data_IF_681736598439
#
_entry.id   IF_681736598439
#
_cell.length_a   1.000
_cell.length_b   1.000
_cell.length_c   1.000
_cell.angle_alpha   90.00
_cell.angle_beta   90.00
_cell.angle_gamma   90.00
#
_symmetry.space_group_name_H-M   'P 1'
#
loop_
_entity.id
_entity.type
_entity.pdbx_description
1 polymer ?
#
# COMPACT_ATOMS: atom_id res chain seq x y z
N UNK A 1 -2.52 71.67 26.71
CA UNK A 1 -2.66 73.08 26.58
C UNK A 1 -2.18 73.03 24.59
N UNK A 2 -2.69 73.85 24.03
CA UNK A 2 -2.68 73.41 22.43
C UNK A 2 -0.76 74.10 22.04
N UNK A 3 -0.41 74.36 20.84
CA UNK A 3 -0.97 74.12 19.49
C UNK A 3 0.43 74.39 18.63
N UNK A 4 0.47 74.64 17.28
CA UNK A 4 -0.42 74.48 16.09
C UNK A 4 -0.16 73.88 14.95
N UNK A 5 -0.16 74.96 13.92
CA UNK A 5 0.40 74.33 12.71
C UNK A 5 1.49 75.87 12.19
N UNK A 6 1.75 75.58 10.46
CA UNK A 6 1.46 75.30 9.77
C UNK A 6 2.88 75.14 8.50
N UNK A 7 2.20 75.25 7.04
CA UNK A 7 2.78 75.75 5.57
C UNK A 7 3.81 76.58 6.15
N UNK A 8 4.92 76.76 5.37
CA UNK A 8 5.30 76.94 3.62
C UNK A 8 6.26 76.35 3.21
N UNK A 9 6.66 76.36 1.98
CA UNK A 9 7.83 75.49 1.19
C UNK A 9 8.19 76.78 0.63
N UNK A 10 9.81 76.33 -0.25
CA UNK A 10 10.78 77.11 -0.98
C UNK A 10 11.40 76.19 -2.11
N UNK A 11 11.39 76.87 -3.60
CA UNK A 11 11.87 75.66 -4.57
C UNK A 11 13.45 76.18 -4.58
N UNK A 12 14.00 74.83 -5.36
CA UNK A 12 15.89 75.27 -5.91
C UNK A 12 15.50 73.99 -7.19
N UNK A 13 15.30 75.04 -8.00
CA UNK A 13 15.67 74.63 -9.55
C UNK A 13 16.63 73.79 -10.01
N UNK A 14 17.49 72.75 -10.48
CA UNK A 14 18.70 72.40 -10.32
C UNK A 14 18.36 72.19 -12.13
N UNK A 15 19.22 72.66 -12.93
CA UNK A 15 18.87 72.43 -14.62
C UNK A 15 19.42 70.99 -14.80
N UNK A 16 18.65 69.79 -15.05
CA UNK A 16 19.42 68.74 -15.47
C UNK A 16 19.55 68.65 -17.58
N UNK A 17 20.44 68.73 -17.80
CA UNK A 17 20.78 68.75 -19.11
C UNK A 17 20.38 67.51 -19.69
N UNK A 18 20.01 66.90 -20.90
CA UNK A 18 19.94 65.55 -21.23
C UNK A 18 20.84 65.02 -22.00
N UNK A 19 21.61 64.21 -21.56
CA UNK A 19 22.69 63.51 -22.63
C UNK A 19 22.18 63.57 -24.01
N UNK A 20 23.48 63.35 -25.15
CA UNK A 20 23.11 64.16 -26.31
C UNK A 20 23.24 61.83 -27.00
N UNK A 21 21.93 62.01 -27.59
CA UNK A 21 21.49 60.99 -28.65
C UNK A 21 23.01 59.72 -28.90
N UNK A 22 23.91 61.09 -29.18
CA UNK A 22 25.38 60.33 -29.83
C UNK A 22 26.02 59.71 -29.31
N UNK A 23 26.08 59.86 -27.88
CA UNK A 23 26.71 59.01 -26.64
C UNK A 23 25.15 57.77 -26.68
N UNK A 24 24.24 57.81 -26.69
CA UNK A 24 23.31 56.42 -26.60
C UNK A 24 23.79 55.58 -27.94
N UNK A 25 23.64 55.72 -29.03
CA UNK A 25 23.93 55.50 -30.01
C UNK A 25 25.59 54.64 -30.00
N UNK A 26 26.40 55.36 -29.91
CA UNK A 26 27.63 54.79 -29.53
C UNK A 26 27.99 53.64 -28.61
N UNK A 27 27.32 53.93 -27.63
CA UNK A 27 27.22 52.87 -26.08
C UNK A 27 26.02 51.68 -26.70
N UNK A 28 25.35 52.03 -27.85
CA UNK A 28 24.50 50.87 -28.03
C UNK A 28 25.12 50.03 -29.21
N UNK A 29 26.41 50.79 -30.24
CA UNK A 29 26.82 49.78 -31.13
C UNK A 29 28.01 49.17 -30.63
N UNK A 30 28.62 49.26 -29.52
CA UNK A 30 29.43 48.75 -28.92
C UNK A 30 29.10 47.49 -28.14
N UNK A 31 27.82 47.68 -27.35
CA UNK A 31 26.90 46.38 -26.70
C UNK A 31 27.11 45.39 -28.03
N UNK A 32 25.94 45.68 -29.05
CA UNK A 32 25.86 44.28 -30.48
C UNK A 32 27.22 44.31 -31.27
N UNK A 33 28.24 44.86 -31.21
CA UNK A 33 29.52 44.35 -31.46
C UNK A 33 29.70 43.34 -30.68
N UNK A 34 30.00 43.49 -28.92
CA UNK A 34 30.47 42.95 -28.33
C UNK A 34 29.84 41.35 -28.01
N UNK A 35 28.37 41.49 -28.69
CA UNK A 35 27.33 40.16 -28.25
C UNK A 35 27.94 39.12 -29.51
N UNK A 36 27.88 40.25 -30.62
CA UNK A 36 28.26 39.02 -31.85
C UNK A 36 29.65 38.35 -32.00
N UNK A 37 30.70 38.61 -31.14
CA UNK A 37 31.87 38.60 -31.05
C UNK A 37 31.99 37.55 -29.65
N UNK A 38 31.33 37.43 -29.27
CA UNK A 38 31.76 36.31 -27.94
C UNK A 38 31.19 35.42 -28.90
N UNK A 39 32.60 33.86 -28.61
CA UNK A 39 31.87 32.53 -29.35
C UNK A 39 31.43 31.94 -28.39
N UNK A 40 30.55 31.45 -29.39
CA UNK A 40 28.88 30.54 -28.88
C UNK A 40 29.77 29.03 -28.62
N UNK A 41 30.04 29.53 -27.36
CA UNK A 41 30.24 27.89 -26.71
C UNK A 41 29.34 27.19 -26.94
N UNK A 42 30.46 25.78 -27.34
CA UNK A 42 29.13 24.55 -27.42
C UNK A 42 28.29 24.35 -26.23
N UNK A 43 26.67 24.70 -26.38
CA UNK A 43 26.47 24.49 -25.11
C UNK A 43 25.93 22.90 -25.18
N UNK A 44 26.62 22.26 -24.38
CA UNK A 44 26.48 20.17 -24.41
C UNK A 44 25.06 20.38 -23.49
N UNK A 45 24.69 19.77 -24.01
CA UNK A 45 23.06 18.87 -23.88
C UNK A 45 23.69 17.47 -23.04
N UNK A 46 23.45 17.88 -22.04
CA UNK A 46 23.31 16.59 -20.39
C UNK A 46 22.24 16.71 -21.45
N UNK A 47 21.62 15.27 -21.71
CA UNK A 47 21.01 14.72 -22.20
C UNK A 47 20.47 14.35 -20.47
N UNK A 48 18.86 14.60 -20.76
CA UNK A 48 17.96 14.12 -19.45
C UNK A 48 19.04 12.61 -19.32
N UNK A 49 19.51 12.50 -18.03
CA UNK A 49 19.71 11.17 -16.87
C UNK A 49 17.98 10.46 -17.07
N UNK A 50 17.97 9.16 -17.26
CA UNK A 50 16.98 8.15 -17.30
C UNK A 50 15.98 8.73 -16.28
N UNK A 51 14.88 8.83 -16.75
CA UNK A 51 13.74 9.48 -15.87
C UNK A 51 13.68 8.60 -14.58
N UNK A 52 13.77 9.46 -13.44
CA UNK A 52 13.46 9.46 -12.07
C UNK A 52 12.60 7.95 -11.94
N UNK A 53 12.38 6.91 -12.13
CA UNK A 53 11.78 6.09 -12.20
C UNK A 53 10.17 6.09 -11.06
N UNK A 54 9.50 6.11 -11.90
CA UNK A 54 7.99 7.36 -11.17
C UNK A 54 7.60 6.28 -10.19
N UNK A 55 7.43 4.63 -10.79
CA UNK A 55 6.78 3.68 -10.12
C UNK A 55 7.85 2.38 -9.97
N UNK A 56 7.45 1.52 -9.35
CA UNK A 56 8.15 0.83 -9.35
C UNK A 56 6.92 -0.79 -9.78
N UNK A 57 6.08 -0.12 -10.18
CA UNK A 57 5.05 -1.00 -10.76
C UNK A 57 5.16 -1.92 -12.26
N UNK A 58 6.81 -1.38 -13.04
CA UNK A 58 6.59 -1.62 -14.15
C UNK A 58 6.49 -2.85 -14.68
N UNK A 59 6.63 -3.97 -13.84
CA UNK A 59 5.93 -5.54 -14.11
C UNK A 59 4.63 -5.60 -14.03
N UNK A 60 4.03 -4.66 -13.33
CA UNK A 60 2.31 -5.18 -13.45
C UNK A 60 1.77 -4.85 -14.38
N UNK A 61 0.95 -6.11 -15.04
CA UNK A 61 0.23 -6.33 -15.89
C UNK A 61 -1.23 -5.94 -15.25
N UNK A 62 -1.79 -4.78 -15.05
CA UNK A 62 -3.15 -4.19 -15.09
C UNK A 62 -4.17 -4.62 -15.23
N UNK A 63 -5.11 -5.44 -14.93
CA UNK A 63 -6.30 -6.09 -15.42
C UNK A 63 -7.05 -5.40 -16.27
N UNK A 64 -7.75 -5.74 -17.08
CA UNK A 64 -9.05 -5.32 -17.73
C UNK A 64 -9.97 -5.15 -16.98
N UNK A 65 -10.98 -3.79 -16.76
CA UNK A 65 -12.18 -3.39 -16.25
C UNK A 65 -12.91 -4.76 -15.96
N UNK A 66 -13.31 -5.06 -15.10
CA UNK A 66 -14.28 -7.01 -14.89
C UNK A 66 -15.55 -7.00 -14.94
N UNK A 67 -16.00 -7.19 -16.01
CA UNK A 67 -17.44 -7.47 -16.82
C UNK A 67 -18.62 -7.34 -15.93
N UNK A 68 -18.19 -8.55 -14.65
CA UNK A 68 -19.23 -8.74 -13.28
C UNK A 68 -19.01 -7.44 -12.65
N UNK A 69 -19.99 -6.98 -12.12
CA UNK A 69 -20.24 -6.00 -10.65
C UNK A 69 -21.13 -6.33 -9.88
N UNK A 70 -21.04 -6.74 -8.89
CA UNK A 70 -21.97 -7.16 -7.83
C UNK A 70 -21.50 -6.36 -5.95
N UNK A 71 -22.34 -6.08 -5.57
CA UNK A 71 -22.35 -5.79 -4.13
C UNK A 71 -22.44 -7.09 -2.87
N UNK A 72 -21.69 -7.10 -1.89
CA UNK A 72 -21.95 -7.91 -0.97
C UNK A 72 -23.46 -8.14 -0.68
N UNK A 73 -24.16 -7.07 -0.60
CA UNK A 73 -25.85 -6.87 -0.43
C UNK A 73 -26.13 -7.81 -1.31
N UNK A 74 -25.94 -7.92 -2.71
CA UNK A 74 -26.43 -8.90 -4.07
C UNK A 74 -26.36 -10.07 -3.02
N UNK A 75 -25.36 -10.86 -2.34
CA UNK A 75 -25.34 -11.86 -1.42
C UNK A 75 -25.64 -12.19 -0.21
N UNK A 76 -26.82 -11.32 0.28
CA UNK A 76 -27.21 -11.25 1.68
C UNK A 76 -26.39 -10.92 3.11
N UNK A 77 -25.81 -10.14 2.18
CA UNK A 77 -24.76 -8.90 3.77
C UNK A 77 -25.58 -8.19 4.26
N UNK A 78 -25.02 -7.71 5.25
CA UNK A 78 -25.69 -6.74 6.69
C UNK A 78 -24.37 -6.22 6.90
N UNK A 79 -24.55 -4.40 6.83
CA UNK A 79 -23.15 -3.60 7.42
C UNK A 79 -23.69 -2.78 8.37
N UNK A 80 -23.78 -3.91 10.07
CA UNK A 80 -24.46 -3.71 11.07
C UNK A 80 -23.37 -3.82 12.21
N UNK A 81 -22.19 -4.20 11.45
CA UNK A 81 -21.14 -4.53 12.84
C UNK A 81 -21.00 -5.64 13.05
N UNK A 82 -22.01 -6.48 13.06
CA UNK A 82 -22.96 -7.72 14.08
C UNK A 82 -23.03 -9.00 13.67
N UNK A 83 -23.48 -8.83 12.58
CA UNK A 83 -24.30 -9.89 11.36
C UNK A 83 -22.65 -10.48 10.95
N UNK A 84 -22.82 -11.87 11.04
CA UNK A 84 -21.34 -12.34 10.04
C UNK A 84 -22.26 -12.62 9.10
N UNK A 85 -21.45 -11.75 7.81
CA UNK A 85 -21.00 -12.31 6.80
C UNK A 85 -20.28 -13.32 6.14
N UNK A 86 -19.82 -14.13 7.07
CA UNK A 86 -18.80 -15.23 6.18
C UNK A 86 -19.42 -16.00 4.83
N UNK A 87 -20.93 -16.17 5.29
CA UNK A 87 -21.50 -17.17 4.03
C UNK A 87 -21.97 -16.30 2.75
N UNK A 88 -22.04 -14.91 3.34
CA UNK A 88 -22.25 -13.68 2.06
C UNK A 88 -20.96 -13.71 1.28
N UNK A 89 -19.91 -13.62 2.04
CA UNK A 89 -18.40 -13.38 1.08
C UNK A 89 -18.40 -14.55 0.64
N UNK A 90 -18.77 -15.88 1.17
CA UNK A 90 -18.00 -17.65 0.49
C UNK A 90 -19.65 -17.66 -0.68
N UNK A 91 -20.42 -17.09 -0.49
CA UNK A 91 -21.36 -17.16 -1.52
C UNK A 91 -20.80 -16.39 -2.72
N UNK A 92 -20.13 -15.06 -2.58
CA UNK A 92 -19.83 -14.01 -3.80
C UNK A 92 -18.71 -14.51 -4.44
N UNK A 93 -17.87 -15.09 -3.84
CA UNK A 93 -16.69 -15.52 -4.40
C UNK A 93 -17.13 -16.83 -5.12
N UNK A 94 -17.94 -17.72 -4.50
CA UNK A 94 -18.53 -18.80 -5.01
C UNK A 94 -19.21 -18.41 -6.84
N UNK A 95 -20.28 -17.77 -6.56
CA UNK A 95 -20.84 -17.26 -7.81
C UNK A 95 -20.15 -16.47 -8.89
N UNK A 96 -19.03 -15.26 -8.00
CA UNK A 96 -18.31 -14.79 -9.07
C UNK A 96 -16.90 -15.67 -9.62
N UNK A 97 -16.45 -16.67 -9.02
CA UNK A 97 -15.16 -17.73 -9.61
C UNK A 97 -15.85 -18.34 -11.78
N UNK A 98 -17.30 -18.70 -11.72
CA UNK A 98 -17.78 -18.48 -12.68
C UNK A 98 -17.63 -17.60 -14.11
N UNK A 99 -17.12 -16.43 -13.64
CA UNK A 99 -16.44 -15.33 -14.52
C UNK A 99 -15.41 -15.21 -14.97
N UNK A 100 -14.24 -16.11 -14.34
CA UNK A 100 -12.88 -15.89 -14.29
C UNK A 100 -12.51 -15.94 -15.77
N UNK A 101 -13.08 -16.71 -16.72
CA UNK A 101 -12.65 -16.63 -18.18
C UNK A 101 -13.67 -16.17 -18.69
N UNK A 102 -14.58 -15.08 -18.28
CA UNK A 102 -15.65 -14.44 -18.97
C UNK A 102 -14.89 -12.90 -18.80
N UNK A 103 -13.98 -12.16 -18.59
CA UNK A 103 -13.38 -10.77 -18.40
C UNK A 103 -13.64 -10.56 -16.53
N UNK A 104 -13.71 -11.86 -15.45
CA UNK A 104 -13.54 -11.18 -14.19
C UNK A 104 -14.67 -10.52 -13.90
N UNK A 105 -14.40 -10.21 -12.72
CA UNK A 105 -15.75 -10.10 -11.57
C UNK A 105 -14.86 -8.90 -10.55
N UNK A 106 -15.87 -8.06 -10.20
CA UNK A 106 -15.51 -7.22 -9.00
C UNK A 106 -16.48 -7.09 -8.35
N UNK A 107 -16.58 -7.49 -6.42
CA UNK A 107 -17.09 -7.41 -5.43
C UNK A 107 -16.79 -5.63 -5.06
N UNK A 108 -17.62 -5.28 -4.82
CA UNK A 108 -18.21 -3.99 -3.94
C UNK A 108 -18.41 -4.57 -2.67
N UNK A 109 -17.47 -3.46 -1.68
CA UNK A 109 -18.14 -3.41 -0.53
C UNK A 109 -18.35 -1.74 0.32
N UNK A 110 -19.62 -1.66 0.27
CA UNK A 110 -20.33 -0.06 0.26
C UNK A 110 -20.15 0.26 1.99
N UNK A 111 -20.36 1.10 1.97
CA UNK A 111 -20.07 2.16 2.85
C UNK A 111 -21.05 1.13 4.42
N UNK A 112 -20.67 1.00 5.41
CA UNK A 112 -20.75 0.48 6.55
C UNK A 112 -19.83 -0.85 7.29
N UNK A 113 -20.20 -1.90 8.03
CA UNK A 113 -19.46 -2.50 9.10
C UNK A 113 -19.46 -4.20 8.56
N UNK A 114 -18.96 -4.57 8.08
CA UNK A 114 -19.70 -5.60 7.51
C UNK A 114 -18.30 -6.75 8.28
N UNK A 115 -18.86 -7.35 9.45
CA UNK A 115 -18.22 -8.40 10.44
C UNK A 115 -18.20 -9.44 9.49
N UNK A 116 -17.19 -10.52 9.75
CA UNK A 116 -16.79 -11.77 8.52
C UNK A 116 -15.63 -12.16 8.87
N UNK A 117 -15.68 -13.78 9.36
CA UNK A 117 -14.82 -14.68 9.03
C UNK A 117 -14.04 -14.90 8.02
N UNK A 118 -13.11 -15.72 7.96
CA UNK A 118 -12.17 -15.99 6.87
C UNK A 118 -12.76 -16.19 5.59
N UNK A 119 -12.26 -15.46 4.53
CA UNK A 119 -12.67 -16.01 3.00
C UNK A 119 -11.54 -15.79 1.93
N UNK A 120 -12.21 -17.03 1.07
CA UNK A 120 -10.74 -17.09 0.13
C UNK A 120 -11.26 -16.52 -1.20
N UNK A 121 -10.36 -15.78 -1.77
CA UNK A 121 -10.18 -15.28 -3.10
C UNK A 121 -9.93 -16.19 -4.22
N UNK A 122 -10.15 -15.48 -5.29
CA UNK A 122 -10.21 -15.91 -6.55
C UNK A 122 -9.58 -15.25 -7.69
N UNK A 123 -9.32 -15.98 -8.70
CA UNK A 123 -8.06 -15.27 -9.77
C UNK A 123 -9.47 -14.43 -11.10
N UNK A 124 -8.78 -13.18 -11.53
CA UNK A 124 -9.54 -12.94 -12.39
C UNK A 124 -10.10 -11.62 -11.85
N UNK A 125 -9.96 -11.63 -10.34
CA UNK A 125 -10.97 -10.43 -9.38
C UNK A 125 -10.56 -9.12 -8.84
N UNK A 126 -11.86 -8.46 -8.62
CA UNK A 126 -11.29 -7.68 -7.62
C UNK A 126 -12.20 -7.34 -6.37
N UNK A 127 -11.70 -7.10 -5.28
CA UNK A 127 -11.75 -6.75 -4.24
C UNK A 127 -12.37 -5.13 -4.13
N UNK A 128 -13.11 -4.01 -4.16
CA UNK A 128 -13.01 -3.15 -4.19
C UNK A 128 -13.86 -2.64 -2.99
N UNK A 129 -13.45 -1.97 -2.23
CA UNK A 129 -14.23 -1.02 -0.66
C UNK A 129 -14.32 0.26 -1.12
N UNK A 130 -15.28 0.79 -0.99
CA UNK A 130 -16.42 2.17 -0.94
C UNK A 130 -15.75 2.99 0.59
N UNK A 131 -15.40 4.43 -0.21
CA UNK A 131 -15.33 5.23 1.34
C UNK A 131 -16.12 4.62 2.78
N UNK A 132 -15.76 4.85 3.81
CA UNK A 132 -16.21 3.98 4.98
C UNK A 132 -16.82 3.21 4.92
N UNK A 133 -16.49 2.35 3.88
CA UNK A 133 -16.39 0.54 3.95
C UNK A 133 -15.40 -0.12 5.29
N UNK A 134 -15.89 -1.09 6.08
CA UNK A 134 -15.34 -1.36 6.97
C UNK A 134 -15.31 -3.04 7.03
N UNK A 135 -14.36 -3.81 6.70
CA UNK A 135 -14.50 -5.68 6.60
C UNK A 135 -14.01 -5.51 8.19
N UNK A 136 -14.66 -6.20 9.08
CA UNK A 136 -14.33 -6.49 10.17
C UNK A 136 -14.56 -7.64 11.17
N UNK A 137 -13.18 -8.42 11.30
CA UNK A 137 -12.89 -9.75 11.56
C UNK A 137 -13.27 -9.75 12.67
N UNK A 138 -13.89 -11.19 12.55
CA UNK A 138 -15.17 -11.89 13.40
C UNK A 138 -13.79 -12.05 14.74
N UNK A 139 -14.43 -12.14 16.19
CA UNK A 139 -13.98 -12.88 17.06
C UNK A 139 -14.21 -14.43 17.51
N UNK A 140 -14.37 -14.65 17.30
CA UNK A 140 -14.85 -16.66 17.06
C UNK A 140 -13.72 -17.04 16.52
N UNK A 141 -12.55 -17.51 17.13
CA UNK A 141 -11.59 -18.48 16.18
C UNK A 141 -12.23 -19.69 15.27
N UNK A 142 -13.41 -20.18 15.52
CA UNK A 142 -14.29 -21.06 14.37
C UNK A 142 -14.28 -20.45 13.12
N UNK A 143 -14.28 -19.36 13.09
CA UNK A 143 -14.39 -18.39 12.06
C UNK A 143 -13.10 -18.13 10.99
N UNK A 144 -12.27 -18.55 11.51
CA UNK A 144 -10.71 -18.46 11.45
C UNK A 144 -10.01 -20.03 11.02
N UNK A 145 -10.65 -20.78 9.76
CA UNK A 145 -10.18 -22.41 9.97
C UNK A 145 -8.56 -22.94 10.02
N UNK A 146 -8.39 -23.97 11.07
CA UNK A 146 -6.90 -23.96 10.79
C UNK A 146 -6.86 -24.62 9.54
N UNK A 147 -6.09 -24.55 9.21
CA UNK A 147 -4.58 -24.61 7.88
C UNK A 147 -3.39 -25.36 8.07
N UNK A 148 -2.50 -26.21 7.59
CA UNK A 148 -1.21 -26.23 7.62
C UNK A 148 -0.28 -25.23 7.92
N UNK A 149 0.74 -25.39 8.52
CA UNK A 149 1.82 -24.50 8.39
C UNK A 149 2.44 -24.59 7.32
N UNK A 150 3.11 -23.27 7.12
CA UNK A 150 3.66 -22.72 5.46
C UNK A 150 4.39 -23.66 5.29
N UNK A 151 5.04 -24.37 4.70
CA UNK A 151 5.87 -25.02 3.60
C UNK A 151 7.08 -24.94 4.27
N UNK A 152 7.98 -23.70 4.48
CA UNK A 152 9.29 -22.90 4.55
C UNK A 152 9.20 -22.95 6.07
N UNK A 153 8.03 -22.66 6.59
CA UNK A 153 7.84 -22.59 7.85
C UNK A 153 7.87 -24.26 9.06
N UNK A 154 7.46 -25.09 8.39
CA UNK A 154 7.71 -26.30 8.93
C UNK A 154 6.66 -26.82 10.21
N UNK A 155 7.03 -26.26 11.47
CA UNK A 155 6.64 -26.53 12.15
C UNK A 155 5.95 -25.71 12.71
N UNK A 156 5.15 -24.65 12.80
CA UNK A 156 4.77 -23.28 12.84
C UNK A 156 5.45 -22.49 13.50
N UNK A 157 4.94 -21.14 12.94
CA UNK A 157 5.57 -19.70 13.70
C UNK A 157 5.62 -19.69 14.81
N UNK A 158 4.48 -19.63 15.45
CA UNK A 158 4.50 -19.77 17.23
C UNK A 158 3.89 -20.70 17.59
N UNK A 159 3.67 -21.61 17.92
CA UNK A 159 2.60 -22.97 17.88
C UNK A 159 3.18 -24.33 17.18
N UNK A 160 3.24 -25.28 17.66
CA UNK A 160 3.34 -26.44 16.62
C UNK A 160 2.35 -27.00 15.95
N UNK A 161 2.43 -27.14 14.49
CA UNK A 161 1.38 -27.96 13.95
C UNK A 161 0.37 -26.55 13.20
N UNK A 162 -0.75 -26.57 12.98
CA UNK A 162 -1.81 -25.95 12.46
C UNK A 162 -2.06 -24.46 12.51
N UNK A 163 -2.12 -23.66 11.96
CA UNK A 163 -2.56 -21.91 12.12
C UNK A 163 -3.78 -21.79 11.52
N UNK A 164 -4.33 -20.83 12.17
CA UNK A 164 -5.37 -20.13 11.97
C UNK A 164 -5.37 -19.48 10.06
N UNK A 165 -6.18 -19.71 9.17
CA UNK A 165 -6.32 -19.26 8.10
C UNK A 165 -5.87 -17.30 8.08
N UNK A 166 -5.82 -17.05 7.50
CA UNK A 166 -5.65 -15.27 7.26
C UNK A 166 -7.33 -14.86 7.09
N UNK A 167 -7.80 -13.69 7.49
CA UNK A 167 -9.04 -12.95 7.18
C UNK A 167 -9.64 -12.87 5.61
N UNK A 168 -8.21 -12.50 4.97
CA UNK A 168 -8.58 -12.44 3.46
C UNK A 168 -7.41 -13.37 2.68
N UNK A 169 -8.02 -14.37 2.42
CA UNK A 169 -6.60 -15.11 2.01
C UNK A 169 -6.89 -15.72 0.47
N UNK A 170 -5.89 -15.50 -0.35
CA UNK A 170 -5.61 -16.16 -1.62
C UNK A 170 -4.39 -17.04 -1.85
N UNK A 171 -4.80 -18.46 -2.52
CA UNK A 171 -3.82 -19.27 -3.09
C UNK A 171 -4.07 -19.80 -4.48
N UNK A 172 -2.77 -20.00 -5.38
CA UNK A 172 -2.93 -20.11 -6.61
C UNK A 172 -3.75 -19.20 -7.83
N UNK A 173 -4.25 -18.30 -7.18
CA UNK A 173 -5.08 -16.79 -7.69
C UNK A 173 -4.32 -15.91 -8.24
N UNK A 174 -4.81 -15.79 -9.79
CA UNK A 174 -3.98 -15.06 -10.61
C UNK A 174 -4.74 -13.23 -10.82
N UNK A 175 -4.18 -12.46 -11.10
CA UNK A 175 -4.83 -10.74 -11.86
C UNK A 175 -6.19 -10.57 -10.82
N UNK A 176 -5.55 -10.44 -9.96
CA UNK A 176 -6.28 -10.08 -8.80
C UNK A 176 -5.89 -8.45 -8.57
N UNK A 177 -6.91 -7.94 -7.70
CA UNK A 177 -7.03 -6.29 -7.32
C UNK A 177 -7.72 -6.61 -5.92
N UNK A 178 -7.35 -5.63 -4.91
CA UNK A 178 -7.37 -5.15 -3.54
C UNK A 178 -7.65 -4.15 -3.24
N UNK A 179 -8.61 -3.38 -3.72
CA UNK A 179 -8.40 -1.88 -3.76
C UNK A 179 -10.01 -0.76 -3.14
N UNK A 180 -9.84 0.29 -3.42
CA UNK A 180 -10.97 1.38 -2.94
C UNK A 180 -10.81 2.85 -3.11
N UNK A 181 -11.77 3.14 -1.95
CA UNK A 181 -11.69 4.90 -2.11
C UNK A 181 -11.20 4.96 0.03
N UNK A 182 -9.74 4.33 0.29
CA UNK A 182 -9.59 4.27 1.71
C UNK A 182 -10.84 3.46 2.32
N UNK A 183 -11.05 2.56 1.32
CA UNK A 183 -12.13 1.43 2.65
C UNK A 183 -10.81 0.49 3.62
N UNK A 184 -11.81 0.43 4.55
CA UNK A 184 -10.67 -0.35 6.04
C UNK A 184 -11.27 -1.65 6.00
N UNK A 185 -9.61 -2.33 6.08
CA UNK A 185 -10.03 -4.19 6.78
C UNK A 185 -9.68 -3.55 8.30
N UNK A 186 -10.51 -3.99 9.10
CA UNK A 186 -10.13 -3.99 10.74
C UNK A 186 -9.59 -5.74 11.09
N UNK A 187 -8.55 -6.00 11.67
CA UNK A 187 -8.41 -7.25 11.83
C UNK A 187 -9.06 -7.62 13.72
N UNK A 188 -9.29 -7.04 14.24
CA UNK A 188 -9.80 -6.84 15.83
C UNK A 188 -8.75 -7.67 16.63
N UNK A 189 -7.47 -7.43 16.26
CA UNK A 189 -6.46 -8.53 17.14
C UNK A 189 -5.96 -8.31 18.12
N UNK A 190 -6.96 -7.31 18.71
CA UNK A 190 -6.59 -7.17 20.65
C UNK A 190 -6.87 -8.70 21.21
N UNK A 191 -7.76 -9.52 20.94
CA UNK A 191 -7.80 -11.08 21.52
C UNK A 191 -7.07 -11.50 21.25
N UNK A 192 -6.27 -11.68 19.80
CA UNK A 192 -5.30 -12.46 19.49
C UNK A 192 -3.91 -12.35 20.14
N UNK A 193 -4.10 -10.86 20.66
CA UNK A 193 -2.57 -10.07 21.52
C UNK A 193 -2.82 -10.47 22.25
N UNK A 194 -4.56 -10.67 23.43
CA UNK A 194 -4.03 -11.33 24.82
C UNK A 194 -4.27 -12.67 25.05
N UNK A 195 -4.12 -13.52 23.45
CA UNK A 195 -4.07 -15.25 24.02
C UNK A 195 -2.55 -14.69 23.57
N UNK A 196 -2.05 -14.45 23.12
CA UNK A 196 -0.38 -14.28 22.56
C UNK A 196 0.59 -14.06 24.12
N UNK A 197 0.04 -12.39 24.78
CA UNK A 197 0.52 -12.34 26.04
C UNK A 197 0.64 -13.41 27.11
N UNK A 198 -0.84 -13.47 27.31
CA UNK A 198 -1.44 -15.24 28.20
C UNK A 198 -0.69 -16.52 27.99
N UNK A 199 0.06 -16.42 27.18
CA UNK A 199 0.41 -17.49 26.24
C UNK A 199 -0.72 -19.03 25.79
N UNK A 200 -1.55 -18.14 25.77
CA UNK A 200 -2.67 -19.32 25.55
C UNK A 200 -3.24 -19.70 24.65
N UNK A 201 -2.27 -19.08 23.16
CA UNK A 201 -2.66 -19.43 22.22
C UNK A 201 -2.77 -21.03 21.63
N UNK A 202 -3.65 -21.70 21.54
CA UNK A 202 -3.36 -22.75 20.85
C UNK A 202 -3.01 -23.15 19.45
N UNK A 203 -3.02 -22.31 18.71
CA UNK A 203 -2.56 -22.47 17.55
C UNK A 203 -1.78 -21.46 17.15
N UNK A 204 -0.80 -21.40 15.77
CA UNK A 204 -0.32 -20.04 15.38
C UNK A 204 -1.82 -18.88 14.88
N UNK A 205 -1.25 -17.70 14.99
CA UNK A 205 -1.73 -16.60 14.69
C UNK A 205 -2.14 -16.39 13.41
N UNK A 206 -3.64 -15.77 12.60
CA UNK A 206 -3.86 -15.65 11.33
C UNK A 206 -3.69 -14.52 10.87
N UNK A 207 -3.14 -14.22 9.43
CA UNK A 207 -2.60 -13.17 9.26
C UNK A 207 -3.88 -11.91 8.68
N UNK A 208 -3.66 -10.84 8.54
CA UNK A 208 -4.81 -9.88 7.83
C UNK A 208 -5.44 -9.89 6.27
N UNK A 209 -4.18 -10.22 5.58
CA UNK A 209 -4.30 -10.34 4.26
C UNK A 209 -3.20 -11.37 3.68
N UNK A 210 -3.36 -12.95 3.01
CA UNK A 210 -2.13 -13.73 2.60
C UNK A 210 -2.65 -13.81 1.32
N UNK A 211 -1.79 -14.56 0.31
CA UNK A 211 -1.55 -14.14 -0.80
C UNK A 211 -0.64 -15.82 -1.16
N UNK A 212 -0.46 -16.57 -1.08
CA UNK A 212 0.21 -18.07 -1.45
C UNK A 212 0.10 -18.50 -3.05
N UNK A 213 0.99 -18.57 -3.31
CA UNK A 213 1.36 -19.19 -4.91
C UNK A 213 0.61 -18.62 -5.50
N UNK A 214 0.66 -17.02 -5.79
CA UNK A 214 -0.06 -16.02 -6.57
C UNK A 214 0.50 -15.33 -7.47
N UNK A 215 0.13 -14.73 -8.89
CA UNK A 215 0.42 -14.02 -9.58
C UNK A 215 -0.28 -12.62 -9.92
N UNK A 216 0.42 -11.89 -10.11
CA UNK A 216 0.31 -10.28 -10.86
C UNK A 216 -0.62 -9.61 -9.94
N UNK A 217 -1.10 -9.17 -9.13
CA UNK A 217 -1.61 -8.77 -7.90
C UNK A 217 -1.06 -7.30 -7.45
N UNK A 218 -2.22 -6.73 -7.21
CA UNK A 218 -2.22 -4.90 -6.83
C UNK A 218 -2.92 -4.81 -5.49
N UNK A 219 -2.62 -4.67 -4.54
CA UNK A 219 -3.12 -3.78 -3.05
C UNK A 219 -3.00 -2.22 -3.09
N UNK A 220 -4.26 -2.05 -2.98
CA UNK A 220 -3.72 -0.49 -3.15
C UNK A 220 -4.77 0.51 -2.52
N UNK A 221 -4.15 1.79 -1.71
CA UNK A 221 -5.42 2.88 -1.59
C UNK A 221 -6.92 2.13 -0.30
N UNK A 222 -6.33 1.51 0.84
CA UNK A 222 -6.80 1.16 2.09
C UNK A 222 -6.29 1.56 2.72
N UNK A 223 -6.84 1.13 4.06
CA UNK A 223 -6.64 1.44 5.35
C UNK A 223 -6.79 -0.43 5.86
N UNK A 224 -5.38 -0.96 6.34
CA UNK A 224 -5.62 -1.97 6.99
C UNK A 224 -4.63 -1.63 8.80
N UNK A 225 -5.72 -2.39 9.53
CA UNK A 225 -5.80 -2.07 11.22
C UNK A 225 -6.06 -3.06 12.03
N UNK A 226 -5.33 -2.89 12.86
CA UNK A 226 -5.13 -4.36 13.92
C UNK A 226 -5.30 -5.76 13.88
N UNK A 227 -3.64 -6.04 12.89
CA UNK A 227 -3.76 -7.07 12.48
C UNK A 227 -3.82 -8.47 13.52
N UNK A 228 -4.45 -9.42 13.09
CA UNK A 228 -4.10 -10.59 14.17
C UNK A 228 -2.47 -11.02 14.85
N UNK A 229 -1.92 -10.56 13.69
CA UNK A 229 -0.35 -11.18 13.17
C UNK A 229 0.19 -10.30 12.07
N UNK A 230 1.24 -11.02 11.53
CA UNK A 230 1.76 -10.34 10.13
C UNK A 230 0.14 -9.36 8.96
N UNK A 231 0.44 -8.81 8.72
CA UNK A 231 -0.85 -7.54 8.30
C UNK A 231 -0.70 -8.14 6.52
N UNK A 232 0.13 -7.65 5.43
CA UNK A 232 -0.09 -8.09 4.57
C UNK A 232 1.45 -9.13 3.68
N UNK A 233 0.94 -10.42 3.82
CA UNK A 233 1.97 -11.81 3.23
C UNK A 233 1.80 -12.00 2.10
N UNK A 234 2.50 -11.55 0.99
CA UNK A 234 2.45 -12.50 -0.09
C UNK A 234 3.72 -13.05 -0.05
N UNK A 235 3.54 -14.69 -0.25
CA UNK A 235 4.74 -16.09 -0.09
C UNK A 235 4.45 -16.78 -1.50
N UNK A 236 5.63 -17.32 -1.62
CA UNK A 236 5.51 -17.62 -3.34
C UNK A 236 4.85 -17.01 -4.08
N UNK A 237 5.16 -15.55 -4.67
CA UNK A 237 4.16 -15.07 -5.23
C UNK A 237 4.88 -14.40 -6.24
N UNK A 238 4.30 -13.96 -7.47
CA UNK A 238 5.11 -13.40 -8.75
C UNK A 238 4.36 -11.77 -8.69
N UNK A 239 5.02 -10.87 -9.09
CA UNK A 239 4.74 -9.90 -9.60
C UNK A 239 3.51 -9.04 -9.26
N UNK A 240 3.88 -8.56 -7.46
CA UNK A 240 3.01 -8.06 -7.01
C UNK A 240 3.33 -6.55 -6.46
N UNK A 241 2.03 -5.72 -6.35
CA UNK A 241 2.10 -3.81 -6.11
C UNK A 241 1.42 -3.89 -4.99
N UNK A 242 1.95 -3.23 -3.73
CA UNK A 242 1.03 -2.93 -2.61
C UNK A 242 1.39 -1.03 -2.83
N UNK A 243 0.52 -0.42 -2.69
CA UNK A 243 0.91 0.79 -2.67
C UNK A 243 -0.20 2.24 -2.37
N UNK A 244 0.20 2.91 -1.84
CA UNK A 244 -0.87 4.13 -1.29
C UNK A 244 -1.63 3.29 -0.02
N UNK A 245 -1.11 2.69 0.89
CA UNK A 245 -1.91 1.70 1.58
C UNK A 245 -1.61 2.27 2.99
N UNK A 246 -2.14 2.57 3.93
CA UNK A 246 -2.13 3.04 5.33
C UNK A 246 -1.95 1.87 6.21
N UNK A 247 -1.36 1.32 6.85
CA UNK A 247 -1.37 0.07 7.67
C UNK A 247 -0.96 0.42 9.17
N UNK A 248 -1.88 -0.05 10.47
CA UNK A 248 -1.85 0.40 11.54
C UNK A 248 -2.22 -0.39 12.68
N UNK A 249 -1.15 -0.63 13.52
CA UNK A 249 -1.70 -1.59 14.46
C UNK A 249 -1.18 -0.77 15.87
N UNK A 250 -1.49 -0.79 16.95
CA UNK A 250 -0.89 -0.62 18.13
C UNK A 250 0.87 -0.23 18.26
N UNK A 251 1.58 0.50 18.53
CA UNK A 251 2.90 0.55 18.95
C UNK A 251 3.25 -0.69 19.85
N UNK A 252 2.80 -1.56 21.00
CA UNK A 252 2.64 -2.76 21.38
C UNK A 252 2.13 -3.84 20.94
N UNK A 253 1.81 -3.99 19.84
CA UNK A 253 0.45 -5.50 19.09
C UNK A 253 1.43 -6.28 18.45
N UNK A 254 1.97 -7.56 19.36
CA UNK A 254 2.62 -8.61 19.00
C UNK A 254 2.87 -9.04 17.79
N UNK A 255 3.75 -8.67 16.69
CA UNK A 255 3.98 -9.58 15.70
C UNK A 255 3.33 -9.01 14.71
N UNK A 256 3.14 -7.44 14.62
CA UNK A 256 2.01 -6.93 13.58
C UNK A 256 2.41 -6.32 12.38
N UNK A 257 3.66 -7.44 12.03
CA UNK A 257 4.79 -7.03 10.57
C UNK A 257 3.94 -6.34 9.73
N UNK A 258 4.11 -5.59 9.13
CA UNK A 258 3.58 -4.26 8.08
C UNK A 258 2.92 -5.01 6.56
N UNK A 259 4.56 -5.15 6.00
CA UNK A 259 4.11 -6.14 4.61
C UNK A 259 5.50 -6.99 4.79
N UNK A 260 5.18 -8.47 4.40
CA UNK A 260 5.95 -9.61 4.48
C UNK A 260 6.29 -10.24 3.09
N UNK A 261 7.02 -9.75 2.35
CA UNK A 261 7.35 -10.17 1.28
C UNK A 261 8.52 -11.67 1.37
N UNK A 262 7.79 -13.28 1.49
CA UNK A 262 8.29 -14.19 1.73
C UNK A 262 8.50 -15.06 0.19
N UNK A 263 10.12 -15.63 0.22
CA UNK A 263 10.03 -16.91 -1.05
C UNK A 263 9.51 -16.37 -2.35
N UNK A 264 9.37 -14.53 -2.71
CA UNK A 264 8.35 -14.15 -3.61
C UNK A 264 9.39 -13.08 -4.62
N UNK A 265 8.59 -12.89 -5.61
CA UNK A 265 9.86 -12.84 -6.75
C UNK A 265 9.26 -11.14 -7.68
N UNK A 266 9.55 -10.40 -8.06
CA UNK A 266 8.96 -9.26 -8.61
C UNK A 266 7.91 -8.73 -7.76
N UNK A 267 8.72 -8.00 -6.44
CA UNK A 267 7.53 -7.00 -5.73
C UNK A 267 7.72 -5.72 -5.80
N UNK A 268 6.86 -4.38 -6.11
CA UNK A 268 6.58 -3.21 -5.52
C UNK A 268 6.40 -2.87 -4.26
N UNK A 269 6.65 -2.14 -3.74
CA UNK A 269 6.37 -1.69 -2.29
C UNK A 269 6.02 0.14 -2.60
N UNK A 270 5.35 0.60 -2.57
CA UNK A 270 5.60 2.10 -2.80
C UNK A 270 4.33 3.00 -2.43
N UNK A 271 4.74 3.81 -1.64
CA UNK A 271 3.89 5.24 -1.08
C UNK A 271 2.71 4.91 0.01
N UNK A 272 3.64 4.33 0.71
CA UNK A 272 2.44 3.27 1.99
C UNK A 272 2.93 4.09 3.74
N UNK A 273 2.15 4.45 4.07
CA UNK A 273 2.24 4.76 5.85
C UNK A 273 2.03 3.25 6.74
N UNK A 274 2.49 3.39 7.42
CA UNK A 274 2.97 1.93 8.30
C UNK A 274 3.29 2.24 9.99
N UNK A 275 2.60 1.89 10.59
CA UNK A 275 2.79 2.08 12.17
C UNK A 275 2.32 0.65 12.30
N UNK A 276 3.07 0.14 13.14
CA UNK A 276 3.34 -1.33 13.73
C UNK A 276 4.02 -1.34 14.92
N UNK A 277 3.42 -2.32 15.90
CA UNK A 277 4.15 -2.71 16.72
C UNK A 277 5.66 -3.88 16.55
N UNK A 278 6.18 -4.49 15.40
CA UNK A 278 7.10 -4.81 14.85
C UNK A 278 7.58 -4.54 13.63
N UNK A 279 8.46 -5.21 12.73
CA UNK A 279 9.12 -4.93 11.25
C UNK A 279 7.86 -4.04 10.10
N UNK A 280 8.25 -2.83 9.87
CA UNK A 280 7.57 -1.96 8.80
C UNK A 280 7.24 -2.45 7.27
N UNK A 281 8.51 -3.46 7.08
CA UNK A 281 8.68 -4.12 5.53
C UNK A 281 9.55 -5.67 5.96
N UNK A 282 9.61 -6.80 6.47
CA UNK A 282 10.04 -7.67 6.42
C UNK A 282 10.62 -8.42 5.20
N UNK A 283 11.61 -8.67 4.74
CA UNK A 283 11.77 -9.48 3.33
C UNK A 283 12.31 -10.97 4.12
N UNK A 284 11.14 -11.81 3.87
CA UNK A 284 11.64 -13.15 4.28
C UNK A 284 12.06 -14.28 3.24
N UNK A 285 12.18 -15.44 3.93
CA UNK A 285 12.20 -16.48 2.71
C UNK A 285 12.25 -17.71 3.62
N UNK A 286 11.29 -18.17 4.43
CA UNK A 286 11.35 -19.42 5.41
C UNK A 286 11.99 -18.79 6.11
N UNK A 287 12.25 -20.26 7.21
CA UNK A 287 13.12 -20.51 8.44
C UNK A 287 13.69 -21.75 8.60
N UNK A 288 15.08 -21.16 9.16
CA UNK A 288 15.73 -22.61 9.34
C UNK A 288 15.81 -23.69 8.18
N UNK A 289 15.94 -24.88 8.55
CA UNK A 289 15.87 -26.31 7.53
C UNK A 289 15.20 -26.41 6.90
N UNK A 290 13.37 -25.90 7.24
CA UNK A 290 12.07 -25.55 6.17
C UNK A 290 12.91 -24.52 5.06
N UNK A 291 12.84 -23.46 5.19
CA UNK A 291 13.52 -22.24 4.30
C UNK A 291 14.20 -23.14 3.35
N UNK A 292 15.37 -23.74 3.94
CA UNK A 292 16.32 -24.23 3.08
C UNK A 292 15.74 -25.14 2.13
N UNK A 293 14.89 -26.04 2.63
CA UNK A 293 14.30 -27.35 2.16
C UNK A 293 13.44 -27.03 1.11
N UNK A 294 12.44 -25.67 0.80
CA UNK A 294 11.71 -25.54 0.24
C UNK A 294 12.50 -24.56 -0.88
N UNK A 295 13.70 -23.96 -1.21
CA UNK A 295 14.86 -23.30 -2.13
C UNK A 295 14.27 -21.99 -2.44
N UNK A 296 13.32 -21.51 -2.36
CA UNK A 296 12.78 -20.39 -3.21
C UNK A 296 13.26 -19.16 -2.61
N UNK A 297 14.61 -17.98 -2.88
CA UNK A 297 14.54 -17.19 -2.60
C UNK A 297 13.53 -15.64 -3.04
N UNK A 298 13.76 -14.99 -2.04
CA UNK A 298 12.86 -13.82 -2.43
C UNK A 298 13.54 -12.70 -2.97
N UNK A 299 13.67 -12.35 -3.64
CA UNK A 299 13.87 -11.73 -5.21
C UNK A 299 13.27 -10.33 -5.73
N UNK A 300 14.21 -9.59 -6.58
CA UNK A 300 13.58 -8.32 -6.94
C UNK A 300 12.99 -7.57 -6.53
N UNK A 301 12.64 -7.21 -5.19
CA UNK A 301 11.67 -6.61 -4.30
C UNK A 301 12.24 -5.10 -3.83
N UNK A 302 11.32 -4.16 -4.24
CA UNK A 302 12.07 -2.66 -4.20
C UNK A 302 10.40 -1.97 -3.36
N UNK A 303 11.29 -1.70 -2.54
CA UNK A 303 11.10 -0.78 -1.75
C UNK A 303 11.19 0.37 -1.77
N UNK A 304 10.10 1.61 -1.44
CA UNK A 304 10.34 3.07 -1.29
C UNK A 304 9.56 3.69 -1.31
N UNK A 305 10.03 5.21 -0.71
CA UNK A 305 8.49 6.00 -0.42
C UNK A 305 7.76 5.77 0.80
N UNK A 306 8.50 4.75 1.34
CA UNK A 306 7.43 4.13 2.66
C UNK A 306 7.59 5.19 3.81
N UNK A 307 7.55 5.48 4.94
CA UNK A 307 7.20 6.27 6.17
C UNK A 307 6.12 5.20 7.28
N UNK A 308 6.30 5.43 8.41
CA UNK A 308 6.05 4.70 9.52
C UNK A 308 6.72 4.84 10.82
N UNK A 309 6.03 4.61 11.87
CA UNK A 309 6.82 4.28 13.07
C UNK A 309 6.51 2.95 13.70
N UNK A 310 7.61 2.53 14.48
CA UNK A 310 7.75 1.15 15.56
C UNK A 310 8.67 1.62 16.02
N UNK A 311 8.48 0.84 17.73
CA UNK A 311 9.39 0.77 18.62
C UNK A 311 10.22 -0.05 18.65
N UNK A 312 10.29 -1.40 17.85
CA UNK A 312 11.17 -2.20 17.47
C UNK A 312 11.19 -2.66 16.06
N UNK A 313 11.99 -2.62 15.31
CA UNK A 313 12.13 -3.23 14.04
C UNK A 313 13.81 -4.36 14.59
N UNK A 314 13.48 -5.71 14.38
CA UNK A 314 14.13 -6.93 14.67
C UNK A 314 13.71 -7.91 14.45
N UNK A 315 14.83 -8.72 13.74
CA UNK A 315 14.83 -10.02 13.64
C UNK A 315 15.34 -10.64 14.79
#
# INVERSE_FOLDING_TARGET
MESDKTTFGARLLGTCTKPSWTLLFVLFTLLTFLYLHLPARPVWFLSPGPDPITTCAAFFRHPPPRKLVMSIEDFGGVSDGVTSNTEAFRRAIRYMQRFQNRGGAQLNIPRGTWLTGSFNLTSNFTLFLNEGAIILASQDPKEWPIIEALPSYGRGRERFGGRHISLIHGNGISNVVITGQNGTVDGQGKMWWELWWNRTLEHTRGHLLELMNSDNVLISNLTFRNSPFWTVHPIYCSNVVIKGMTILAPLNAPNTDGIDPDSSTNICIEDNYIESGDDLVAIKSGWDQYGITVAIPSTNIIVRRVSGTTPTCSG
#
